data_IF_586311417204
#
_entry.id   IF_586311417204
#
_cell.length_a   1.000
_cell.length_b   1.000
_cell.length_c   1.000
_cell.angle_alpha   90.00
_cell.angle_beta   90.00
_cell.angle_gamma   90.00
#
_symmetry.space_group_name_H-M   'P 1'
#
loop_
_entity.id
_entity.type
_entity.pdbx_description
1 polymer ?
#
# COMPACT_ATOMS: atom_id res chain seq x y z
N UNK A 1 -8.64 -31.65 22.38
CA UNK A 1 -8.14 -30.75 21.62
C UNK A 1 -7.36 -29.26 22.54
N UNK A 2 -6.03 -28.99 22.20
CA UNK A 2 -5.45 -28.49 23.11
C UNK A 2 -5.29 -27.07 22.67
N UNK A 3 -4.95 -26.16 23.48
CA UNK A 3 -4.69 -24.80 22.74
C UNK A 3 -3.68 -23.82 21.94
N UNK A 4 -2.68 -24.83 21.93
CA UNK A 4 -1.34 -24.52 21.27
C UNK A 4 -1.53 -25.38 19.83
N UNK A 5 -2.83 -26.55 19.81
CA UNK A 5 -3.35 -27.22 18.10
C UNK A 5 -4.00 -26.29 17.57
N UNK A 6 -5.01 -24.94 18.62
CA UNK A 6 -5.69 -24.02 17.52
C UNK A 6 -5.19 -23.02 17.67
N UNK A 7 -4.41 -22.22 18.77
CA UNK A 7 -4.15 -20.96 18.41
C UNK A 7 -2.42 -20.43 18.68
N UNK A 8 -2.00 -20.26 17.80
CA UNK A 8 -0.30 -19.87 17.85
C UNK A 8 0.19 -18.19 17.17
N UNK A 9 1.33 -18.30 17.80
CA UNK A 9 1.56 -16.70 17.19
C UNK A 9 1.92 -16.25 15.86
N UNK A 10 1.41 -15.46 15.02
CA UNK A 10 1.47 -15.31 13.46
C UNK A 10 3.08 -14.98 13.37
N UNK A 11 3.77 -15.69 12.98
CA UNK A 11 5.40 -15.90 12.36
C UNK A 11 5.59 -14.48 11.23
N UNK A 12 4.68 -13.92 10.60
CA UNK A 12 4.83 -12.90 9.85
C UNK A 12 4.24 -11.58 10.56
N UNK A 13 4.03 -11.66 11.87
CA UNK A 13 3.44 -10.40 12.94
C UNK A 13 4.49 -9.37 12.52
N UNK A 14 4.31 -8.20 11.90
CA UNK A 14 4.85 -6.71 12.43
C UNK A 14 4.11 -5.82 13.02
N UNK A 15 4.52 -5.19 13.79
CA UNK A 15 4.11 -4.22 14.91
C UNK A 15 3.93 -2.86 13.98
N UNK A 16 4.79 -2.49 13.27
CA UNK A 16 5.03 -1.47 12.71
C UNK A 16 5.69 -1.51 10.96
N UNK A 17 4.95 -1.57 10.22
CA UNK A 17 5.04 -1.62 8.79
C UNK A 17 6.88 -0.73 8.37
N UNK A 18 7.32 -1.59 7.64
CA UNK A 18 8.66 -0.75 7.51
C UNK A 18 8.80 -1.00 5.88
N UNK A 19 8.59 -0.14 4.90
CA UNK A 19 8.58 -0.54 3.50
C UNK A 19 9.79 -0.39 2.97
N UNK A 20 11.01 -0.78 3.84
CA UNK A 20 12.19 -1.09 3.67
C UNK A 20 12.43 -2.29 4.01
N UNK A 21 12.09 -3.44 4.71
CA UNK A 21 11.79 -4.60 5.62
C UNK A 21 11.16 -5.31 5.53
N UNK A 22 10.25 -5.31 4.77
CA UNK A 22 8.88 -6.29 4.57
C UNK A 22 8.59 -7.57 4.12
N UNK A 23 7.82 -8.38 5.37
CA UNK A 23 7.85 -9.77 5.63
C UNK A 23 7.05 -10.97 4.31
N UNK A 24 7.53 -11.34 3.45
CA UNK A 24 6.57 -12.21 2.39
C UNK A 24 5.55 -11.46 1.86
N UNK A 25 4.61 -12.09 2.20
CA UNK A 25 3.06 -11.61 1.95
C UNK A 25 2.24 -10.79 2.68
N UNK A 26 3.29 -10.35 4.13
CA UNK A 26 2.20 -9.46 4.86
C UNK A 26 1.66 -8.21 4.50
N UNK A 27 2.10 -7.71 3.83
CA UNK A 27 1.08 -6.32 2.75
C UNK A 27 -0.20 -6.69 2.23
N UNK A 28 -0.14 -8.12 2.12
CA UNK A 28 -2.01 -8.83 1.87
C UNK A 28 -2.76 -8.46 2.68
N UNK A 29 -2.02 -8.31 4.27
CA UNK A 29 -3.05 -8.35 5.69
C UNK A 29 -4.00 -7.09 5.71
N UNK A 30 -3.36 -6.05 4.76
CA UNK A 30 -4.29 -4.65 4.45
C UNK A 30 -6.07 -4.86 4.13
N UNK A 31 -6.27 -3.96 5.39
CA UNK A 31 -7.62 -4.43 5.00
C UNK A 31 -8.39 -2.97 4.42
N UNK A 32 -8.52 -2.96 2.90
CA UNK A 32 -9.14 -1.79 1.83
C UNK A 32 -9.96 -1.34 2.76
N UNK A 33 -10.17 0.19 2.43
CA UNK A 33 -11.38 1.00 2.38
C UNK A 33 -11.67 2.43 1.32
N UNK A 34 -12.80 2.68 1.73
CA UNK A 34 -12.95 4.13 1.21
C UNK A 34 -11.77 4.67 0.63
N UNK A 35 -11.51 6.05 1.77
CA UNK A 35 -10.17 6.78 1.83
C UNK A 35 -9.29 5.94 0.79
N UNK A 36 -8.94 4.56 1.19
CA UNK A 36 -7.97 4.03 0.50
C UNK A 36 -7.98 3.72 -0.88
N UNK A 37 -9.27 3.51 -1.44
CA UNK A 37 -9.74 3.29 -2.85
C UNK A 37 -9.58 4.95 -3.53
N UNK A 38 -9.66 5.63 -2.77
CA UNK A 38 -9.17 7.34 -3.30
C UNK A 38 -7.79 7.46 -3.35
N UNK A 39 -7.23 7.03 -2.60
CA UNK A 39 -5.69 7.21 -2.83
C UNK A 39 -5.21 6.35 -4.20
N UNK A 40 -5.56 5.31 -4.37
CA UNK A 40 -4.70 4.37 -5.32
C UNK A 40 -5.65 4.76 -6.98
N UNK A 41 -6.63 5.33 -6.91
CA UNK A 41 -7.17 6.09 -7.92
C UNK A 41 -6.30 7.40 -8.42
N UNK A 42 -6.43 8.31 -7.09
CA UNK A 42 -5.69 9.67 -7.31
C UNK A 42 -4.03 9.21 -7.72
N UNK A 43 -3.22 8.05 -7.22
CA UNK A 43 -2.14 7.82 -7.48
C UNK A 43 -1.65 7.47 -8.75
N UNK A 44 -3.02 6.26 -9.50
CA UNK A 44 -2.92 6.19 -11.24
C UNK A 44 -3.54 7.20 -11.78
N UNK A 45 -4.13 7.91 -11.44
CA UNK A 45 -4.34 9.48 -12.49
C UNK A 45 -3.50 10.40 -12.52
N UNK A 46 -2.77 10.29 -11.69
CA UNK A 46 -1.67 11.40 -11.41
C UNK A 46 -0.35 10.55 -12.46
N UNK A 47 -0.24 9.28 -12.58
CA UNK A 47 0.63 8.89 -13.32
C UNK A 47 0.18 8.54 -14.83
N UNK A 48 -0.95 8.63 -14.93
CA UNK A 48 -1.51 8.34 -16.63
C UNK A 48 -2.28 9.35 -17.11
N UNK A 49 -2.58 10.37 -16.36
CA UNK A 49 -2.89 11.89 -16.84
C UNK A 49 -2.22 12.79 -18.23
N UNK A 50 -2.63 12.96 -19.38
CA UNK A 50 -1.98 13.96 -20.15
C UNK A 50 -2.04 15.22 -19.54
N UNK A 51 -2.66 15.86 -18.43
CA UNK A 51 -2.84 16.93 -17.66
C UNK A 51 -2.14 17.48 -16.93
N UNK A 52 -1.39 18.47 -16.89
CA UNK A 52 -0.15 19.05 -16.03
C UNK A 52 -1.13 18.99 -14.28
N UNK A 53 -1.87 19.80 -14.02
CA UNK A 53 -2.85 19.91 -12.87
C UNK A 53 -3.64 18.70 -12.29
N UNK A 54 -3.31 17.55 -12.99
CA UNK A 54 -3.97 15.99 -12.61
C UNK A 54 -2.27 15.05 -11.93
N UNK A 55 -0.99 15.56 -12.55
CA UNK A 55 0.24 14.97 -12.48
C UNK A 55 0.59 15.57 -10.87
N UNK A 56 -0.04 15.31 -9.68
CA UNK A 56 0.45 15.67 -8.80
C UNK A 56 0.99 14.76 -7.88
N UNK A 57 1.94 15.10 -6.63
CA UNK A 57 2.61 14.36 -6.13
C UNK A 57 1.49 14.42 -4.38
N UNK A 58 1.38 13.06 -4.05
CA UNK A 58 -0.03 12.70 -2.95
C UNK A 58 1.23 12.77 -1.62
N UNK A 59 0.57 13.17 -0.57
CA UNK A 59 0.37 13.17 0.36
C UNK A 59 -0.38 12.46 1.53
N UNK A 60 -0.23 11.50 2.20
CA UNK A 60 -0.58 10.71 2.84
C UNK A 60 -0.41 10.99 4.70
N UNK A 61 -1.12 12.21 4.98
CA UNK A 61 -1.76 12.48 6.65
C UNK A 61 -2.67 11.63 7.09
N UNK A 62 -2.21 11.42 8.45
CA UNK A 62 -2.76 10.65 9.70
C UNK A 62 -1.55 10.40 10.75
N UNK A 63 -2.47 10.22 12.11
CA UNK A 63 -2.06 9.65 13.53
C UNK A 63 -1.02 8.34 13.45
N UNK A 64 -0.17 7.76 14.45
CA UNK A 64 0.95 7.00 14.41
C UNK A 64 -0.21 6.05 14.50
N UNK A 65 0.58 4.77 14.06
CA UNK A 65 -0.14 3.27 13.78
C UNK A 65 -1.85 2.88 13.33
N UNK A 66 -2.14 3.89 12.04
CA UNK A 66 -3.11 4.16 11.17
C UNK A 66 -3.26 3.41 10.04
N UNK A 67 -2.19 2.62 10.31
CA UNK A 67 -1.41 1.94 8.60
C UNK A 67 -0.81 2.55 7.51
N UNK A 68 -0.23 4.01 7.04
CA UNK A 68 -0.29 4.81 6.55
C UNK A 68 1.20 4.34 5.72
N UNK A 69 1.84 3.31 6.27
CA UNK A 69 2.90 2.73 5.27
C UNK A 69 2.69 1.42 4.84
N UNK A 70 1.46 0.67 5.38
CA UNK A 70 0.89 -0.37 5.05
C UNK A 70 0.14 -0.10 3.69
N UNK A 71 -0.66 0.82 3.95
CA UNK A 71 -1.18 1.62 2.83
C UNK A 71 -0.64 1.81 1.48
N UNK A 72 0.67 2.60 1.85
CA UNK A 72 1.61 3.10 0.57
C UNK A 72 2.30 1.61 0.27
N UNK A 73 2.19 0.96 0.30
CA UNK A 73 3.06 -0.92 0.31
C UNK A 73 2.04 -1.40 -0.18
N UNK A 74 0.48 -1.44 -0.02
CA UNK A 74 -0.12 -2.04 -0.79
C UNK A 74 -0.19 -1.28 -2.34
N UNK A 75 -0.11 -0.21 -2.43
CA UNK A 75 -0.13 0.53 -4.18
C UNK A 75 1.10 0.51 -4.38
N UNK A 76 2.23 0.13 -3.71
CA UNK A 76 3.42 0.15 -4.24
C UNK A 76 3.26 -1.57 -4.94
N UNK A 77 2.98 -2.64 -4.03
CA UNK A 77 2.79 -4.05 -4.70
C UNK A 77 1.82 -3.96 -5.99
N UNK A 78 0.44 -3.26 -5.80
CA UNK A 78 -0.24 -2.93 -7.03
C UNK A 78 -0.07 -2.74 -7.99
N UNK A 79 1.20 -2.03 -7.99
CA UNK A 79 1.38 -1.08 -8.97
C UNK A 79 2.65 -1.56 -9.96
N UNK A 80 3.30 -2.23 -8.75
CA UNK A 80 4.50 -2.81 -9.01
C UNK A 80 4.64 -4.39 -9.67
N UNK A 81 4.59 -5.16 -8.79
CA UNK A 81 4.63 -6.54 -8.45
C UNK A 81 4.05 -7.56 -9.84
N UNK A 82 4.34 -8.76 -9.99
CA UNK A 82 3.76 -9.29 -10.87
C UNK A 82 2.42 -9.76 -10.49
N UNK A 83 1.45 -9.68 -11.72
CA UNK A 83 0.01 -9.95 -12.01
C UNK A 83 -0.34 -11.28 -10.90
N UNK A 84 0.37 -12.54 -11.32
CA UNK A 84 0.24 -13.22 -10.51
C UNK A 84 0.22 -13.27 -9.16
N UNK A 85 1.22 -12.38 -8.36
CA UNK A 85 1.56 -12.19 -7.07
C UNK A 85 0.11 -11.26 -6.63
N UNK A 86 -0.44 -10.70 -7.21
CA UNK A 86 -1.27 -9.84 -6.47
C UNK A 86 -2.93 -9.99 -6.92
N UNK A 87 -2.73 -10.98 -7.73
CA UNK A 87 -4.29 -11.38 -8.17
C UNK A 87 -5.56 -11.66 -7.15
N UNK A 88 -4.62 -12.52 -6.24
CA UNK A 88 -5.63 -13.07 -5.11
C UNK A 88 -6.04 -11.56 -4.13
N UNK A 89 -5.20 -10.76 -4.38
CA UNK A 89 -5.83 -9.47 -3.57
C UNK A 89 -6.68 -8.65 -4.45
N UNK A 90 -6.49 -9.19 -5.06
CA UNK A 90 -7.59 -7.68 -6.64
C UNK A 90 -8.46 -8.39 -6.55
N UNK A 91 -9.05 -9.47 -6.39
CA UNK A 91 -10.19 -10.15 -6.16
C UNK A 91 -11.01 -10.11 -5.58
N UNK A 92 -10.32 -9.44 -4.06
CA UNK A 92 -11.19 -8.89 -3.12
C UNK A 92 -11.47 -7.47 -2.91
N UNK A 93 -11.19 -7.06 -3.95
CA UNK A 93 -11.38 -5.27 -4.47
C UNK A 93 -12.60 -5.24 -4.78
N UNK A 94 -13.31 -3.84 -4.84
CA UNK A 94 -14.66 -3.51 -5.35
C UNK A 94 -13.97 -3.29 -6.79
N UNK A 95 -15.08 -4.05 -7.86
CA UNK A 95 -15.13 -4.27 -9.07
C UNK A 95 -14.55 -2.70 -10.20
N UNK A 96 -14.57 -1.28 -9.64
CA UNK A 96 -14.50 -0.11 -10.26
C UNK A 96 -12.37 0.14 -9.92
N UNK A 97 -12.28 -0.44 -8.33
CA UNK A 97 -11.29 -0.57 -8.37
C UNK A 97 -10.37 -1.58 -9.06
N UNK A 98 -10.41 -3.25 -9.28
CA UNK A 98 -9.94 -3.78 -9.71
C UNK A 98 -10.01 -3.45 -11.54
N UNK A 99 -10.99 -3.10 -12.03
CA UNK A 99 -10.95 -2.47 -13.63
C UNK A 99 -9.72 -1.89 -13.75
N UNK A 100 -9.59 -0.64 -12.73
CA UNK A 100 -8.72 0.65 -12.88
C UNK A 100 -7.17 0.01 -12.93
N UNK A 101 -6.96 -0.94 -11.78
CA UNK A 101 -5.46 -1.59 -11.67
C UNK A 101 -5.23 -2.23 -12.72
N UNK A 102 -6.28 -3.58 -13.51
CA UNK A 102 -5.95 -3.78 -14.76
C UNK A 102 -5.84 -3.08 -15.97
N UNK A 103 -6.42 -1.92 -16.07
CA UNK A 103 -6.28 -1.05 -17.21
C UNK A 103 -4.71 -0.57 -17.38
N UNK A 104 -4.62 0.20 -16.14
CA UNK A 104 -3.38 0.50 -16.09
C UNK A 104 -2.10 -0.94 -16.22
N UNK A 105 -2.06 -1.88 -15.33
CA UNK A 105 -0.86 -2.51 -15.56
C UNK A 105 -0.93 -3.54 -16.53
N UNK A 106 -2.37 -3.26 -18.41
CA UNK A 106 -2.26 -3.59 -19.51
C UNK A 106 -0.60 -3.36 -20.42
N UNK A 107 -0.68 -2.01 -19.92
CA UNK A 107 0.07 -1.31 -20.43
C UNK A 107 1.76 -0.97 -19.62
N UNK A 108 1.49 -0.67 -18.75
CA UNK A 108 2.52 0.27 -17.61
C UNK A 108 2.40 -0.77 -16.55
N UNK A 109 3.36 -0.21 -16.06
CA UNK A 109 4.51 -0.76 -14.12
C UNK A 109 5.15 0.21 -14.05
N UNK A 110 4.94 0.41 -12.42
CA UNK A 110 5.72 1.46 -12.34
C UNK A 110 7.05 0.65 -11.47
N UNK A 111 8.01 1.56 -10.95
CA UNK A 111 9.61 0.94 -10.75
C UNK A 111 9.53 1.64 -9.23
N UNK A 112 9.26 1.26 -8.09
CA UNK A 112 9.13 2.25 -6.96
C UNK A 112 10.37 2.17 -6.19
N UNK A 113 10.78 3.50 -5.89
CA UNK A 113 12.17 3.80 -4.81
C UNK A 113 11.80 3.83 -3.49
N UNK A 114 11.87 3.85 -2.44
CA UNK A 114 11.72 3.97 -1.33
C UNK A 114 12.65 4.78 -0.25
N UNK A 115 11.97 5.69 -0.35
CA UNK A 115 13.39 6.94 0.57
C UNK A 115 12.47 7.08 1.61
N UNK A 116 13.46 6.84 2.64
CA UNK A 116 13.76 6.87 4.23
C UNK A 116 14.64 7.74 4.55
N UNK A 117 13.90 8.76 5.31
CA UNK A 117 15.04 9.71 5.97
C UNK A 117 15.54 8.88 7.56
N UNK A 118 16.43 9.40 7.91
CA UNK A 118 16.96 9.17 9.18
C UNK A 118 15.63 9.77 10.31
N UNK A 119 14.84 8.77 11.00
CA UNK A 119 13.92 8.84 11.37
C UNK A 119 14.28 9.17 12.97
N UNK A 120 15.18 10.49 13.47
CA UNK A 120 14.79 10.85 14.83
C UNK A 120 13.23 12.02 14.77
N UNK A 121 12.24 11.94 14.02
CA UNK A 121 10.97 12.63 14.19
C UNK A 121 10.18 12.00 15.48
N UNK A 122 9.72 12.56 16.37
CA UNK A 122 9.54 11.63 17.81
C UNK A 122 8.35 12.45 18.08
N UNK A 123 7.86 13.46 17.17
CA UNK A 123 6.85 14.64 17.48
C UNK A 123 6.13 15.05 16.33
N UNK A 124 5.18 15.62 15.89
CA UNK A 124 4.38 16.54 15.09
C UNK A 124 4.93 17.95 14.97
N UNK A 125 5.58 18.10 16.67
CA UNK A 125 6.30 19.42 16.65
C UNK A 125 7.46 19.89 15.97
N UNK A 126 7.84 18.45 15.86
CA UNK A 126 9.35 18.41 15.47
C UNK A 126 9.51 18.97 13.79
N UNK A 127 8.38 19.10 13.10
CA UNK A 127 8.56 19.25 11.88
C UNK A 127 8.76 20.95 11.26
N UNK A 128 9.89 21.47 11.77
CA UNK A 128 10.77 22.87 11.79
C UNK A 128 11.70 23.01 11.23
#
# INVERSE_FOLDING_TARGET
MRYDEIIGLNDYFQPVYDLENEIGTYWKTFIPNEKWYKVLSEMINSLESSKPEERKSIWLQGAYGTGKSHATAVVKHLLFDDLNEINDFIENLEEQIKFKIENFRKNKRVFPFVLKGTSSIIDNRTFA
#
